data_IF_772223828559
#
_entry.id   IF_772223828559
#
_cell.length_a   1.000
_cell.length_b   1.000
_cell.length_c   1.000
_cell.angle_alpha   90.00
_cell.angle_beta   90.00
_cell.angle_gamma   90.00
#
_symmetry.space_group_name_H-M   'P 1'
#
loop_
_entity.id
_entity.type
_entity.pdbx_description
1 polymer ?
#
# COMPACT_ATOMS: atom_id res chain seq x y z
N UNK A 1 0.42 -3.05 10.18
CA UNK A 1 1.85 -4.36 9.36
C UNK A 1 3.02 -4.09 10.02
N UNK A 2 3.00 -2.68 10.18
CA UNK A 2 4.52 -2.37 10.51
C UNK A 2 4.77 -2.06 12.19
N UNK A 3 3.39 -2.07 12.54
CA UNK A 3 3.93 -2.24 13.78
C UNK A 3 3.69 -3.45 14.26
N UNK A 4 3.21 -4.35 13.87
CA UNK A 4 3.52 -5.94 14.12
C UNK A 4 4.69 -6.27 13.83
N UNK A 5 5.62 -5.86 12.50
CA UNK A 5 6.85 -5.89 12.28
C UNK A 5 7.94 -5.33 13.85
N UNK A 6 7.44 -4.32 14.49
CA UNK A 6 7.88 -3.41 15.74
C UNK A 6 7.82 -4.71 16.93
N UNK A 7 6.48 -4.47 16.91
CA UNK A 7 5.98 -4.90 18.47
C UNK A 7 6.27 -6.31 18.80
N UNK A 8 5.46 -7.46 18.29
CA UNK A 8 5.48 -8.60 18.23
C UNK A 8 6.71 -9.49 17.31
N UNK A 9 7.36 -9.50 16.37
CA UNK A 9 8.26 -9.99 15.48
C UNK A 9 9.20 -9.60 16.13
N UNK A 10 9.58 -7.56 16.51
CA UNK A 10 10.72 -7.39 16.79
C UNK A 10 12.12 -7.39 15.30
N UNK A 11 11.32 -7.46 14.50
CA UNK A 11 12.03 -7.42 12.94
C UNK A 11 12.46 -6.19 12.63
N UNK A 12 11.83 -5.14 13.40
CA UNK A 12 12.15 -3.69 13.15
C UNK A 12 12.55 -2.75 14.94
N UNK A 13 13.40 -1.96 14.85
CA UNK A 13 13.03 -1.35 15.88
C UNK A 13 11.87 0.40 16.11
N UNK A 14 12.14 1.08 14.86
CA UNK A 14 11.03 1.53 14.56
C UNK A 14 10.91 1.57 13.24
N UNK A 15 10.05 2.06 12.49
CA UNK A 15 9.41 2.11 11.07
C UNK A 15 10.31 2.85 9.99
N UNK A 16 11.14 3.67 10.87
CA UNK A 16 11.96 4.75 9.52
C UNK A 16 12.98 3.67 8.91
N UNK A 17 13.23 2.22 9.68
CA UNK A 17 14.23 1.24 9.18
C UNK A 17 13.84 0.66 8.15
N UNK A 18 12.69 0.65 7.83
CA UNK A 18 11.96 -0.48 7.02
C UNK A 18 12.34 -0.13 5.20
N UNK A 19 12.30 1.72 5.05
CA UNK A 19 12.53 1.51 3.95
C UNK A 19 14.14 0.95 3.35
N UNK A 20 14.92 1.44 4.19
CA UNK A 20 16.44 1.09 3.81
C UNK A 20 16.80 -0.12 4.16
N UNK A 21 16.01 -1.24 4.65
CA UNK A 21 15.55 -2.71 4.77
C UNK A 21 14.91 -3.12 3.66
N UNK A 22 13.84 -2.14 2.86
CA UNK A 22 13.37 -2.50 1.51
C UNK A 22 14.60 -2.64 0.40
N UNK A 23 15.15 -1.52 0.44
CA UNK A 23 16.53 -1.64 -0.43
C UNK A 23 17.44 -2.47 -0.27
N UNK A 24 17.88 -3.12 0.95
CA UNK A 24 19.09 -3.69 1.14
C UNK A 24 18.46 -5.18 1.02
N UNK A 25 17.19 -5.51 0.68
CA UNK A 25 17.04 -6.87 0.67
C UNK A 25 17.16 -7.58 -0.99
N UNK A 26 17.17 -8.48 -0.95
CA UNK A 26 17.86 -9.35 -2.11
C UNK A 26 16.39 -9.14 -3.81
N UNK A 27 17.09 -8.16 -4.61
CA UNK A 27 15.77 -7.76 -5.59
C UNK A 27 14.95 -8.91 -6.39
N UNK A 28 15.83 -10.39 -6.38
CA UNK A 28 15.53 -11.02 -7.23
C UNK A 28 14.06 -12.15 -5.91
N UNK A 29 14.27 -11.74 -4.57
CA UNK A 29 13.53 -11.84 -3.76
C UNK A 29 11.99 -12.56 -4.39
N UNK A 30 11.16 -13.31 -3.99
CA UNK A 30 9.89 -13.47 -4.72
C UNK A 30 8.75 -14.01 -3.06
N UNK A 31 9.08 -13.72 -2.20
CA UNK A 31 8.45 -13.33 -0.60
C UNK A 31 7.35 -12.43 -0.88
N UNK A 32 5.96 -12.95 -1.27
CA UNK A 32 4.81 -12.28 -1.21
C UNK A 32 4.28 -12.79 1.03
N UNK A 33 3.84 -12.08 1.52
CA UNK A 33 3.31 -11.77 2.51
C UNK A 33 1.94 -11.02 2.48
N UNK A 34 0.57 -12.37 2.77
CA UNK A 34 -0.81 -11.76 2.67
C UNK A 34 -1.39 -11.77 3.93
N UNK A 35 -1.58 -10.04 4.98
CA UNK A 35 -1.92 -9.92 6.62
C UNK A 35 -2.79 -9.92 6.63
N UNK A 36 -3.75 -11.03 6.19
CA UNK A 36 -5.04 -11.51 6.74
C UNK A 36 -5.23 -11.04 7.98
N UNK A 37 -4.82 -10.44 8.91
CA UNK A 37 -4.91 -10.59 10.30
C UNK A 37 -6.11 -10.72 11.02
N UNK A 38 -7.02 -10.20 10.41
CA UNK A 38 -8.55 -9.98 10.30
C UNK A 38 -9.36 -10.53 9.45
N UNK A 39 -8.99 -11.16 8.35
CA UNK A 39 -9.51 -11.89 6.98
C UNK A 39 -8.86 -10.64 5.98
N UNK A 40 -9.83 -10.71 5.08
CA UNK A 40 -9.05 -10.12 3.80
C UNK A 40 -10.86 -9.43 3.42
N UNK A 41 -10.74 -7.85 3.43
CA UNK A 41 -11.79 -7.36 2.77
C UNK A 41 -11.80 -7.22 1.23
N UNK A 42 -12.64 -6.17 1.02
CA UNK A 42 -12.40 -5.64 -0.70
C UNK A 42 -11.50 -5.62 -1.31
N UNK A 43 -11.42 -6.41 -2.02
CA UNK A 43 -12.44 -7.01 -3.53
C UNK A 43 -13.25 -8.18 -2.89
N UNK A 44 -11.64 -9.09 -2.27
CA UNK A 44 -11.64 -10.60 -1.96
C UNK A 44 -13.14 -10.89 -0.73
N UNK A 45 -13.14 -10.01 0.22
CA UNK A 45 -14.56 -10.30 1.16
C UNK A 45 -14.18 -11.72 1.88
N UNK A 46 -13.24 -12.61 2.08
CA UNK A 46 -12.82 -13.59 2.86
C UNK A 46 -12.49 -13.22 4.60
N UNK A 47 -13.71 -13.00 5.10
CA UNK A 47 -13.87 -12.88 6.48
C UNK A 47 -12.73 -14.00 7.62
N UNK A 48 -12.72 -15.07 7.04
CA UNK A 48 -12.22 -16.11 7.71
C UNK A 48 -10.69 -16.40 7.21
N UNK A 49 -10.07 -15.53 6.11
CA UNK A 49 -8.75 -16.24 5.61
C UNK A 49 -7.26 -15.73 6.88
N UNK A 50 -6.50 -16.40 6.95
CA UNK A 50 -5.30 -16.25 7.94
C UNK A 50 -4.44 -15.61 7.32
N UNK A 51 -3.33 -14.56 7.67
CA UNK A 51 -1.86 -14.57 7.29
C UNK A 51 -1.13 -15.75 6.49
N UNK A 52 -1.01 -15.39 5.47
CA UNK A 52 -0.07 -16.34 5.20
C UNK A 52 1.77 -15.41 4.35
N UNK A 53 2.91 -16.27 4.43
CA UNK A 53 3.76 -15.95 3.46
C UNK A 53 4.38 -16.80 2.80
N UNK A 54 4.58 -16.57 1.49
CA UNK A 54 4.93 -17.38 0.13
C UNK A 54 6.39 -17.28 -0.25
N UNK A 55 6.65 -18.20 -1.10
CA UNK A 55 8.09 -18.44 -1.81
C UNK A 55 9.39 -17.65 -0.96
N UNK A 56 9.07 -18.17 0.26
CA UNK A 56 10.49 -18.66 1.00
C UNK A 56 11.39 -19.26 0.69
N UNK A 57 12.98 -18.49 0.87
CA UNK A 57 14.24 -19.94 0.35
C UNK A 57 15.25 -19.89 1.41
N UNK A 58 15.82 -20.53 1.50
CA UNK A 58 17.19 -20.63 2.57
C UNK A 58 17.88 -19.18 2.57
N UNK A 59 17.83 -18.40 1.71
CA UNK A 59 18.28 -17.02 1.53
C UNK A 59 17.13 -15.94 2.23
N UNK A 60 15.83 -16.55 2.41
CA UNK A 60 15.06 -15.18 2.71
C UNK A 60 15.61 -14.77 4.29
N UNK A 61 15.90 -13.90 5.00
CA UNK A 61 16.15 -13.14 5.33
C UNK A 61 15.27 -12.30 6.32
N UNK A 62 15.61 -11.13 7.34
CA UNK A 62 14.79 -10.11 7.86
C UNK A 62 14.64 -9.13 6.91
N UNK A 63 15.35 -8.77 5.62
CA UNK A 63 15.15 -7.58 4.42
C UNK A 63 14.09 -8.27 3.61
N UNK A 64 14.23 -9.43 3.23
CA UNK A 64 13.31 -9.66 2.24
C UNK A 64 11.78 -9.87 2.64
N UNK A 65 11.74 -10.30 4.60
CA UNK A 65 10.87 -10.85 5.09
C UNK A 65 9.91 -9.47 4.83
N UNK A 66 11.09 -7.98 5.70
CA UNK A 66 10.42 -6.72 6.02
C UNK A 66 9.61 -6.31 5.16
N UNK A 67 10.68 -6.57 4.00
CA UNK A 67 10.32 -5.86 2.48
C UNK A 67 8.43 -6.82 2.19
N UNK A 68 8.66 -7.85 2.06
CA UNK A 68 7.11 -8.53 1.51
C UNK A 68 5.97 -7.94 2.29
N UNK A 69 6.25 -7.58 3.86
CA UNK A 69 5.33 -7.48 4.62
C UNK A 69 4.91 -6.11 4.38
N UNK A 70 5.93 -4.73 3.76
CA UNK A 70 5.69 -3.46 3.49
C UNK A 70 5.06 -3.27 1.96
N UNK A 71 5.56 -4.02 1.07
CA UNK A 71 5.07 -4.08 -0.25
C UNK A 71 3.62 -4.64 -0.12
N UNK A 72 3.13 -5.33 0.93
CA UNK A 72 1.96 -6.29 1.41
C UNK A 72 0.47 -4.98 1.19
N UNK A 73 1.28 -3.74 1.70
CA UNK A 73 0.44 -2.86 1.79
C UNK A 73 -0.21 -2.23 0.27
N UNK A 74 0.97 -1.90 -0.47
CA UNK A 74 0.32 -1.28 -1.63
C UNK A 74 0.06 -2.38 -2.50
N UNK A 75 -0.07 -3.77 -2.60
CA UNK A 75 -0.52 -4.93 -3.08
C UNK A 75 -1.72 -4.59 -2.30
N UNK A 76 -2.40 -4.72 -1.82
CA UNK A 76 -4.20 -4.37 -0.58
C UNK A 76 -4.37 -3.36 -1.78
N UNK A 77 -3.93 -2.20 -1.71
CA UNK A 77 -4.11 -0.94 -2.04
C UNK A 77 -4.58 -1.22 -3.58
N UNK A 78 -3.41 -1.81 -4.20
CA UNK A 78 -3.30 -1.86 -5.59
C UNK A 78 -4.79 -2.83 -6.11
N UNK A 79 -5.05 -4.03 -5.25
CA UNK A 79 -6.45 -4.83 -5.77
C UNK A 79 -7.66 -3.83 -5.01
N UNK A 80 -7.52 -2.88 -4.26
CA UNK A 80 -9.02 -2.03 -5.04
C UNK A 80 -9.50 -1.28 -5.65
N UNK A 81 -7.92 -0.75 -6.16
CA UNK A 81 -8.05 0.09 -6.70
C UNK A 81 -7.98 -0.51 -8.95
N UNK A 82 -7.59 -1.32 -8.89
CA UNK A 82 -7.82 -2.59 -10.01
C UNK A 82 -9.26 -2.83 -10.20
N UNK A 83 -10.15 -3.11 -8.56
CA UNK A 83 -11.24 -3.25 -8.88
C UNK A 83 -12.32 -1.74 -8.68
N UNK A 84 -11.54 -1.38 -8.33
CA UNK A 84 -12.34 0.49 -9.16
C UNK A 84 -12.35 0.60 -10.16
N UNK A 85 -11.69 0.33 -10.99
CA UNK A 85 -11.00 1.13 -13.06
C UNK A 85 -11.69 0.02 -13.67
N UNK A 86 -11.77 -1.29 -12.95
CA UNK A 86 -12.78 -2.67 -13.96
C UNK A 86 -13.72 -1.97 -13.72
N UNK A 87 -14.64 -1.96 -12.83
CA UNK A 87 -16.01 -1.67 -12.37
C UNK A 87 -16.47 0.06 -13.27
N UNK A 88 -15.44 0.88 -12.86
CA UNK A 88 -16.14 1.95 -13.56
C UNK A 88 -15.33 2.50 -15.00
N UNK A 89 -14.71 1.43 -15.53
CA UNK A 89 -14.09 1.07 -16.71
C UNK A 89 -13.51 2.59 -17.42
N UNK A 90 -12.91 3.53 -16.14
CA UNK A 90 -12.11 4.31 -16.22
C UNK A 90 -10.95 4.30 -15.67
N UNK A 91 -9.57 4.86 -16.08
CA UNK A 91 -8.22 4.51 -16.30
C UNK A 91 -8.06 5.64 -14.50
N UNK A 92 -6.89 4.77 -13.98
CA UNK A 92 -6.64 5.92 -13.01
C UNK A 92 -5.36 7.23 -13.44
N UNK A 93 -6.08 8.11 -13.35
CA UNK A 93 -5.10 9.39 -13.81
C UNK A 93 -3.98 9.38 -12.78
N UNK A 94 -4.48 9.55 -11.64
CA UNK A 94 -3.37 10.09 -10.44
C UNK A 94 -4.36 9.57 -8.57
N UNK A 95 -3.34 8.80 -8.28
CA UNK A 95 -3.33 8.71 -6.69
C UNK A 95 -3.34 9.68 -5.61
N UNK A 96 -4.54 10.00 -5.03
CA UNK A 96 -3.78 11.24 -3.89
C UNK A 96 -3.53 10.13 -2.44
N UNK A 97 -2.84 10.57 -2.19
CA UNK A 97 -1.79 9.77 -0.92
C UNK A 97 -1.82 11.27 0.53
N UNK A 98 -2.40 9.91 1.72
CA UNK A 98 -1.94 10.97 3.26
C UNK A 98 -1.68 10.16 4.20
N UNK A 99 -1.29 10.68 5.48
CA UNK A 99 -1.23 9.51 5.96
C UNK A 99 0.83 9.44 6.45
N UNK A 100 0.20 8.91 7.98
CA UNK A 100 2.08 8.26 8.01
C UNK A 100 2.58 7.82 7.17
N UNK A 101 2.07 6.24 6.52
CA UNK A 101 2.72 5.38 5.48
C UNK A 101 3.77 6.22 4.59
N UNK A 102 2.80 8.13 4.08
CA UNK A 102 3.53 8.73 2.96
C UNK A 102 5.20 8.97 3.42
N UNK A 103 5.47 8.88 4.69
CA UNK A 103 6.94 9.19 4.77
C UNK A 103 7.73 8.15 4.23
N UNK A 104 7.27 6.74 4.01
CA UNK A 104 8.19 5.62 3.71
C UNK A 104 8.37 5.99 1.79
N UNK A 105 9.03 6.38 1.64
CA UNK A 105 9.97 6.66 0.64
C UNK A 105 9.78 5.11 -0.51
N UNK A 106 10.38 4.31 0.05
CA UNK A 106 10.25 2.98 -1.34
C UNK A 106 8.50 2.69 -1.11
N UNK A 107 8.09 2.71 -0.09
CA UNK A 107 6.39 2.21 -0.25
C UNK A 107 5.88 3.42 -1.51
N UNK A 108 5.70 4.76 -1.13
CA UNK A 108 5.56 5.33 -2.23
C UNK A 108 5.77 5.31 -3.02
N UNK A 109 7.34 4.80 -3.97
CA UNK A 109 7.33 4.37 -5.32
C UNK A 109 6.95 2.92 -5.64
N UNK A 110 7.03 1.80 -4.98
CA UNK A 110 6.32 0.72 -5.30
C UNK A 110 4.68 0.67 -5.13
N UNK A 111 4.34 1.65 -4.63
CA UNK A 111 2.95 1.24 -5.08
C UNK A 111 2.63 2.63 -6.10
N UNK A 112 2.91 3.65 -6.74
CA UNK A 112 3.21 4.39 -7.54
C UNK A 112 3.46 2.99 -8.81
N UNK A 113 4.71 2.33 -8.82
CA UNK A 113 4.95 1.17 -9.36
C UNK A 113 3.71 0.49 -10.10
N UNK A 114 2.99 -0.24 -8.79
CA UNK A 114 2.08 -1.25 -8.88
C UNK A 114 0.87 -0.51 -9.52
N UNK A 115 0.36 0.70 -9.17
CA UNK A 115 -0.79 1.53 -9.75
C UNK A 115 -0.47 1.46 -11.23
N UNK A 116 0.61 2.16 -11.71
CA UNK A 116 0.93 2.41 -12.82
C UNK A 116 0.76 3.55 -13.25
N UNK A 117 0.68 4.80 -12.13
CA UNK A 117 -0.32 5.90 -12.47
C UNK A 117 0.75 6.74 -10.91
N UNK A 118 0.69 8.41 -11.53
CA UNK A 118 1.43 8.73 -9.94
C UNK A 118 0.44 9.27 -9.07
N UNK A 119 1.27 8.95 -8.03
CA UNK A 119 1.28 9.42 -6.54
C UNK A 119 1.56 10.30 -6.15
N UNK A 120 0.43 11.46 -5.61
CA UNK A 120 0.13 12.56 -5.27
C UNK A 120 0.32 12.57 -3.39
N UNK A 121 0.78 13.24 -3.00
CA UNK A 121 1.42 12.87 -1.62
C UNK A 121 0.73 14.64 -1.04
N UNK A 122 -0.19 14.30 0.15
CA UNK A 122 -0.75 15.63 0.57
C UNK A 122 0.42 16.29 1.01
N UNK A 123 0.16 17.71 1.29
CA UNK A 123 1.28 18.48 2.57
C UNK A 123 0.49 18.47 3.52
N UNK A 124 -0.37 18.03 3.84
CA UNK A 124 -0.99 17.67 5.65
C UNK A 124 -1.21 16.34 5.37
N UNK A 125 -1.00 15.27 6.73
CA UNK A 125 -0.78 14.08 7.03
C UNK A 125 -2.16 13.49 7.61
N UNK A 126 -3.52 14.52 7.91
CA UNK A 126 -4.74 14.86 8.37
C UNK A 126 -5.30 15.32 7.59
N UNK A 127 -5.79 14.40 6.50
CA UNK A 127 -6.43 14.84 5.22
C UNK A 127 -7.84 14.73 5.72
N UNK A 128 -7.74 13.06 6.69
CA UNK A 128 -9.91 12.76 6.57
C UNK A 128 -9.96 13.90 7.81
N UNK A 129 -9.55 14.25 9.10
CA UNK A 129 -9.39 15.52 10.11
C UNK A 129 -9.69 16.86 9.45
N UNK A 130 -9.09 17.22 8.47
CA UNK A 130 -9.20 18.36 7.80
C UNK A 130 -10.34 18.40 7.17
N UNK A 131 -10.79 17.75 6.03
CA UNK A 131 -11.80 17.20 5.09
C UNK A 131 -13.25 17.44 5.91
N UNK A 132 -13.04 16.53 7.29
CA UNK A 132 -14.47 16.96 8.23
C UNK A 132 -14.23 18.25 8.64
N UNK A 133 -13.42 18.75 8.72
CA UNK A 133 -13.72 20.62 9.29
C UNK A 133 -13.90 21.44 8.19
N UNK A 134 -13.40 21.28 6.90
CA UNK A 134 -14.16 21.49 5.71
C UNK A 134 -15.09 21.45 5.80
N UNK A 135 -15.96 20.43 5.78
CA UNK A 135 -17.58 19.88 5.47
C UNK A 135 -18.32 21.04 6.36
N UNK A 136 -18.01 20.74 7.59
CA UNK A 136 -18.50 21.77 8.68
C UNK A 136 -18.32 23.23 8.42
N UNK A 137 -17.60 23.62 8.32
CA UNK A 137 -17.17 25.02 7.60
C UNK A 137 -18.20 25.65 6.59
N UNK A 138 -17.85 25.00 5.60
CA UNK A 138 -19.23 25.10 4.39
C UNK A 138 -20.21 24.87 5.04
N UNK A 139 -20.59 24.09 5.67
CA UNK A 139 -22.17 23.71 6.48
C UNK A 139 -22.96 25.73 7.09
N UNK A 140 -21.75 25.71 7.87
CA UNK A 140 -21.68 27.25 8.46
C UNK A 140 -21.31 28.14 7.85
N UNK A 141 -20.97 28.21 6.36
CA UNK A 141 -21.22 29.43 5.66
C UNK A 141 -19.68 30.33 5.88
N UNK A 142 -18.69 29.19 6.45
CA UNK A 142 -17.54 30.24 7.45
C UNK A 142 -16.48 30.10 6.27
N UNK A 143 -16.36 28.94 5.25
CA UNK A 143 -15.83 28.35 4.62
C UNK A 143 -16.22 28.36 2.84
N UNK A 144 -16.38 28.63 1.21
CA UNK A 144 -16.73 28.20 0.32
C UNK A 144 -15.76 27.38 -0.39
N UNK A 145 -16.58 26.53 -1.31
CA UNK A 145 -16.09 25.11 -1.66
C UNK A 145 -14.31 24.80 -2.16
N UNK A 146 -14.27 25.99 -2.31
CA UNK A 146 -12.56 26.50 -3.03
C UNK A 146 -12.01 26.77 -2.24
N UNK A 147 -11.99 26.00 -0.76
CA UNK A 147 -10.63 26.04 0.39
C UNK A 147 -10.22 24.34 0.17
N UNK A 148 -11.00 23.51 -0.49
CA UNK A 148 -10.65 22.21 -0.92
C UNK A 148 -9.60 21.84 -1.58
N UNK A 149 -8.84 23.40 -2.83
CA UNK A 149 -8.44 23.39 -3.52
C UNK A 149 -7.16 24.14 -2.92
N UNK A 150 -7.22 24.29 -2.27
CA UNK A 150 -6.25 25.44 -1.38
C UNK A 150 -4.36 24.44 -1.25
N UNK A 151 -4.98 23.00 -0.53
CA UNK A 151 -3.96 21.87 -0.34
C UNK A 151 -3.03 21.48 -1.41
N UNK A 152 -2.01 21.98 -1.36
CA UNK A 152 -1.14 21.44 -2.05
C UNK A 152 0.01 20.39 -2.11
N UNK A 153 0.75 19.51 -2.97
CA UNK A 153 1.03 18.37 -2.82
C UNK A 153 2.40 18.62 -2.15
N UNK A 154 3.10 17.82 -1.04
CA UNK A 154 4.63 17.85 -0.75
C UNK A 154 5.15 17.10 -1.64
N UNK A 155 4.93 16.10 -2.78
CA UNK A 155 5.32 15.46 -3.56
C UNK A 155 4.65 15.03 -4.71
N UNK A 156 5.71 14.79 -5.57
CA UNK A 156 4.49 13.71 -6.84
C UNK A 156 5.84 12.24 -6.73
N UNK A 157 5.37 10.88 -7.44
CA UNK A 157 6.14 9.56 -7.24
C UNK A 157 5.73 9.38 -8.33
N UNK A 158 6.18 9.89 -9.54
CA UNK A 158 6.25 8.80 -10.99
C UNK A 158 6.38 7.60 -10.70
N UNK A 159 5.57 6.64 -11.60
CA UNK A 159 6.28 4.86 -11.91
C UNK A 159 7.06 4.99 -12.27
N UNK A 160 8.00 3.82 -11.92
CA UNK A 160 9.32 3.89 -12.62
C UNK A 160 9.85 2.01 -13.15
N UNK A 161 8.96 1.52 -12.69
CA UNK A 161 9.17 -0.04 -12.74
C UNK A 161 8.97 -0.46 -14.15
N UNK A 162 9.78 -1.03 -14.81
CA UNK A 162 9.76 -2.05 -16.37
C UNK A 162 8.31 -2.53 -16.10
N UNK A 163 7.60 -2.74 -17.26
CA UNK A 163 5.91 -3.18 -17.36
C UNK A 163 6.77 -4.48 -17.09
N UNK A 164 7.54 -5.45 -17.85
CA UNK A 164 7.52 -6.78 -17.32
C UNK A 164 7.98 -7.35 -16.04
N UNK A 165 8.73 -6.01 -15.08
CA UNK A 165 9.04 -6.48 -13.81
C UNK A 165 7.33 -5.90 -13.22
N UNK A 166 6.51 -5.17 -13.25
CA UNK A 166 5.51 -4.76 -12.81
C UNK A 166 4.40 -5.97 -13.10
N UNK A 167 4.65 -6.23 -14.29
CA UNK A 167 3.51 -7.73 -14.35
C UNK A 167 3.50 -8.93 -13.61
N UNK A 168 5.45 -9.74 -13.22
CA UNK A 168 5.53 -10.44 -12.42
C UNK A 168 5.12 -10.32 -11.08
N UNK A 169 5.28 -9.01 -10.26
CA UNK A 169 4.93 -8.89 -9.39
C UNK A 169 3.71 -9.22 -9.12
N UNK A 170 2.87 -8.20 -10.04
CA UNK A 170 1.03 -8.67 -9.85
C UNK A 170 0.64 -9.99 -9.80
N UNK A 171 1.42 -10.75 -10.92
CA UNK A 171 1.02 -11.96 -11.25
C UNK A 171 1.32 -13.31 -9.77
N UNK A 172 2.78 -12.46 -9.02
CA UNK A 172 2.78 -13.50 -7.84
C UNK A 172 1.96 -13.39 -6.59
N UNK A 173 1.50 -11.90 -6.89
CA UNK A 173 0.23 -11.27 -5.41
C UNK A 173 -0.74 -12.23 -5.78
N UNK A 174 -1.71 -12.11 -7.53
CA UNK A 174 -2.82 -12.92 -7.79
C UNK A 174 -2.27 -14.34 -7.47
N UNK A 175 -1.14 -14.68 -7.41
CA UNK A 175 -1.14 -16.53 -7.05
C UNK A 175 -1.47 -16.56 -5.29
N UNK A 176 -0.44 -15.62 -4.61
CA UNK A 176 -0.37 -15.81 -3.07
C UNK A 176 -2.10 -15.62 -2.63
N UNK A 177 -3.05 -14.47 -2.55
CA UNK A 177 -4.17 -14.01 -2.63
C UNK A 177 -5.16 -15.28 -2.59
N UNK A 178 -5.31 -15.70 -3.78
CA UNK A 178 -6.54 -17.11 -3.88
C UNK A 178 -5.76 -18.09 -2.85
N UNK A 179 -4.24 -18.54 -3.15
CA UNK A 179 -3.62 -19.43 -2.31
C UNK A 179 -4.14 -19.18 -0.35
N UNK A 180 -3.72 -17.76 -0.05
CA UNK A 180 -3.84 -17.43 1.19
C UNK A 180 -5.41 -17.93 1.62
N UNK A 181 -6.51 -17.61 0.77
CA UNK A 181 -8.13 -18.18 1.20
C UNK A 181 -8.17 -19.40 1.02
N UNK A 182 -7.53 -20.80 0.03
CA UNK A 182 -7.87 -21.71 0.09
C UNK A 182 -6.81 -22.79 1.20
N UNK A 183 -6.47 -22.00 2.25
CA UNK A 183 -5.56 -22.47 2.98
C UNK A 183 -6.51 -22.55 4.51
N UNK A 184 -7.74 -21.53 4.55
CA UNK A 184 -8.39 -21.20 5.32
C UNK A 184 -9.64 -21.86 5.12
N UNK A 185 -9.76 -22.47 4.17
CA UNK A 185 -11.28 -22.86 3.70
C UNK A 185 -11.72 -24.35 3.97
#
# INVERSE_FOLDING_TARGET
VKAWLRDDLELINNPEEVTDLCYAANPASRVYFVPAFTGLGAPHWASDAEGCVFGMTRTTGRAEFVKAADESIAYQIFDVIDAMVEDSGAALAELRVDGGPTRDAYLMQFESDLVGSPIRIASNDEMSGLGAAWACGIALGMYTRDVVDVYGARGIVEPSMPADERAKKIAGWRHAVPSTIAYTA
#
